data_IF_325445908277
#
_entry.id   IF_325445908277
#
_cell.length_a   1.000
_cell.length_b   1.000
_cell.length_c   1.000
_cell.angle_alpha   90.00
_cell.angle_beta   90.00
_cell.angle_gamma   90.00
#
_symmetry.space_group_name_H-M   'P 1'
#
loop_
_entity.id
_entity.type
_entity.pdbx_description
1 polymer ?
#
# COMPACT_ATOMS: atom_id res chain seq x y z
N UNK A 1 -16.49 9.82 15.71
CA UNK A 1 -17.31 8.95 15.48
C UNK A 1 -17.42 8.81 17.53
N UNK A 2 -18.30 9.35 18.06
CA UNK A 2 -18.75 8.58 19.44
C UNK A 2 -19.28 7.50 19.46
N UNK A 3 -19.09 6.67 20.19
CA UNK A 3 -19.58 5.28 20.19
C UNK A 3 -20.93 5.55 21.02
N UNK A 4 -22.09 5.06 21.15
CA UNK A 4 -23.26 5.19 21.31
C UNK A 4 -23.25 4.57 22.91
N UNK A 5 -22.36 3.37 23.00
CA UNK A 5 -22.02 2.72 24.20
C UNK A 5 -20.82 2.66 24.88
N UNK A 6 -19.94 2.65 25.87
CA UNK A 6 -18.99 1.92 26.36
C UNK A 6 -18.67 0.96 25.23
N UNK A 7 -16.78 1.03 24.94
CA UNK A 7 -16.36 0.04 23.60
C UNK A 7 -15.51 -0.87 24.66
N UNK A 8 -15.85 -2.18 24.30
CA UNK A 8 -15.36 -3.35 25.38
C UNK A 8 -14.32 -4.23 24.57
N UNK A 9 -13.62 -4.22 24.83
CA UNK A 9 -12.27 -4.69 24.45
C UNK A 9 -11.99 -6.36 25.26
N UNK A 10 -12.11 -7.22 24.82
CA UNK A 10 -11.53 -8.66 25.26
C UNK A 10 -10.09 -9.24 24.57
N UNK A 11 -9.03 -8.85 25.96
CA UNK A 11 -7.51 -9.23 24.93
C UNK A 11 -7.05 -10.76 25.61
N UNK A 12 -6.15 -11.56 25.31
CA UNK A 12 -5.32 -12.70 25.77
C UNK A 12 -4.28 -12.78 25.13
N UNK A 13 -2.56 -12.38 25.66
CA UNK A 13 -1.16 -12.94 25.00
C UNK A 13 -0.91 -14.22 25.26
N UNK A 14 -0.35 -14.80 24.19
CA UNK A 14 0.19 -16.10 24.18
C UNK A 14 0.59 -16.84 25.79
N UNK A 15 0.63 -15.78 26.65
CA UNK A 15 1.49 -16.18 27.82
C UNK A 15 0.88 -16.04 29.01
N UNK A 16 -0.56 -15.65 28.38
CA UNK A 16 -1.55 -15.40 29.71
C UNK A 16 -2.46 -16.74 29.78
N UNK A 17 -2.81 -17.34 31.08
CA UNK A 17 -3.74 -18.46 31.21
C UNK A 17 -5.09 -17.60 31.11
N UNK A 18 -5.55 -16.63 31.80
CA UNK A 18 -6.72 -15.85 31.52
C UNK A 18 -6.59 -14.46 30.25
N UNK A 19 -7.73 -14.48 29.81
CA UNK A 19 -7.68 -13.10 29.07
C UNK A 19 -8.29 -11.92 30.04
N UNK A 20 -8.37 -10.63 29.69
CA UNK A 20 -9.10 -9.20 29.91
C UNK A 20 -9.92 -8.73 29.54
N UNK A 21 -10.72 -8.20 29.82
CA UNK A 21 -11.86 -7.41 29.56
C UNK A 21 -12.09 -6.12 29.92
N UNK A 22 -11.37 -5.04 29.32
CA UNK A 22 -11.53 -3.72 29.52
C UNK A 22 -12.84 -3.12 28.98
N UNK A 23 -13.65 -2.14 29.79
CA UNK A 23 -14.22 -1.28 28.71
C UNK A 23 -14.11 -0.07 29.13
N UNK A 24 -14.18 0.84 28.15
CA UNK A 24 -13.68 1.98 27.95
C UNK A 24 -14.89 3.11 27.66
N UNK A 25 -14.44 4.10 28.01
CA UNK A 25 -15.43 5.48 27.35
C UNK A 25 -14.34 6.59 26.93
N UNK A 26 -14.89 7.09 26.21
CA UNK A 26 -14.00 8.70 25.28
C UNK A 26 -14.43 9.99 26.49
N UNK A 27 -13.68 10.29 27.28
CA UNK A 27 -14.01 11.65 27.48
C UNK A 27 -13.85 12.39 26.15
N UNK A 28 -14.90 13.14 25.65
CA UNK A 28 -15.17 13.98 24.73
C UNK A 28 -14.22 15.52 24.92
N UNK A 29 -14.66 15.74 26.27
CA UNK A 29 -14.00 17.27 27.00
C UNK A 29 -12.51 17.11 26.85
N UNK A 30 -11.50 15.85 27.14
CA UNK A 30 -10.20 16.00 27.38
C UNK A 30 -9.52 15.27 26.75
N UNK A 31 -10.49 14.58 25.12
CA UNK A 31 -10.74 13.58 24.25
C UNK A 31 -9.05 12.52 25.00
N UNK A 32 -9.42 11.69 25.61
CA UNK A 32 -8.91 10.98 27.31
C UNK A 32 -9.57 9.31 26.93
N UNK A 33 -9.23 8.35 26.64
CA UNK A 33 -9.89 6.61 27.40
C UNK A 33 -9.87 6.99 28.55
N UNK A 34 -11.26 6.77 29.55
CA UNK A 34 -11.63 6.01 30.65
C UNK A 34 -11.89 4.73 31.08
N UNK A 35 -11.31 4.29 31.48
CA UNK A 35 -11.08 2.88 32.23
C UNK A 35 -12.82 3.05 32.76
N UNK A 36 -13.79 2.03 32.67
CA UNK A 36 -14.64 2.00 33.28
C UNK A 36 -14.36 0.62 33.95
N UNK A 37 -14.02 -0.21 33.70
CA UNK A 37 -13.32 -1.82 34.46
C UNK A 37 -12.75 -2.23 33.63
N UNK A 38 -11.76 -3.16 34.27
CA UNK A 38 -10.78 -4.13 33.81
C UNK A 38 -10.99 -5.53 35.02
N UNK A 39 -11.45 -6.34 34.32
CA UNK A 39 -11.93 -7.55 34.97
C UNK A 39 -10.84 -8.35 33.79
N UNK A 40 -9.66 -9.95 34.80
CA UNK A 40 -10.45 -11.04 34.04
C UNK A 40 -11.18 -11.69 33.19
N UNK A 41 -11.42 -12.42 32.29
CA UNK A 41 -12.66 -13.03 31.71
C UNK A 41 -11.78 -14.00 30.80
N UNK A 42 -12.81 -15.42 30.26
CA UNK A 42 -12.47 -16.30 29.86
C UNK A 42 -12.43 -16.03 28.29
N UNK A 43 -11.39 -16.31 27.56
CA UNK A 43 -11.06 -16.17 26.21
C UNK A 43 -11.11 -17.69 25.28
N UNK A 44 -12.05 -17.55 24.22
CA UNK A 44 -12.35 -18.58 23.71
C UNK A 44 -10.76 -19.47 22.57
N UNK A 45 -9.83 -18.41 22.35
CA UNK A 45 -8.93 -18.62 21.91
C UNK A 45 -7.62 -18.43 22.23
N UNK A 46 -6.43 -18.95 21.90
CA UNK A 46 -5.12 -18.93 22.82
C UNK A 46 -4.33 -17.77 22.93
N UNK A 47 -4.84 -17.11 22.06
CA UNK A 47 -4.54 -15.26 21.91
C UNK A 47 -5.73 -14.81 21.28
N UNK A 48 -5.66 -13.22 21.29
CA UNK A 48 -5.83 -12.55 20.65
C UNK A 48 -6.73 -11.64 21.06
N UNK A 49 -7.35 -10.71 20.27
CA UNK A 49 -8.22 -9.41 20.95
C UNK A 49 -9.59 -9.47 19.92
N UNK A 50 -10.74 -9.26 20.79
CA UNK A 50 -11.98 -8.88 20.40
C UNK A 50 -11.98 -7.09 20.82
N UNK A 51 -12.89 -6.98 20.21
CA UNK A 51 -13.06 -5.64 20.18
C UNK A 51 -15.00 -4.95 19.57
N UNK A 52 -15.50 -4.60 20.96
CA UNK A 52 -16.96 -4.52 20.72
C UNK A 52 -17.34 -2.79 20.77
N UNK A 53 -18.04 -2.31 19.11
CA UNK A 53 -18.11 -0.73 19.84
C UNK A 53 -19.48 -0.82 18.96
N UNK A 54 -20.38 -0.23 19.52
CA UNK A 54 -21.87 0.30 18.83
C UNK A 54 -21.50 2.18 18.51
N UNK A 55 -21.76 1.87 16.99
CA UNK A 55 -21.83 3.34 16.12
C UNK A 55 -23.00 3.93 15.41
N UNK A 56 -23.32 4.86 15.36
CA UNK A 56 -24.41 5.73 14.85
C UNK A 56 -23.89 5.63 13.50
N UNK A 57 -24.32 4.67 12.43
CA UNK A 57 -24.66 4.42 10.94
C UNK A 57 -25.23 3.45 10.57
N UNK A 58 -25.23 3.48 9.07
CA UNK A 58 -25.46 2.56 8.41
C UNK A 58 -24.55 1.47 7.97
N UNK A 59 -24.90 0.27 7.28
CA UNK A 59 -23.91 -0.52 6.19
C UNK A 59 -23.87 -0.33 5.45
N UNK A 60 -22.59 -0.16 4.06
CA UNK A 60 -22.77 0.23 3.03
C UNK A 60 -21.91 -0.90 2.41
N UNK A 61 -21.94 -0.87 1.35
CA UNK A 61 -20.96 -1.47 0.31
C UNK A 61 -19.28 -1.27 0.31
N UNK A 62 -19.03 0.32 0.91
CA UNK A 62 -18.03 0.14 0.74
C UNK A 62 -16.77 0.02 1.78
N UNK A 63 -17.59 -0.76 2.63
CA UNK A 63 -17.00 -1.48 3.70
C UNK A 63 -16.17 -2.46 3.12
N UNK A 64 -16.91 -3.40 2.49
CA UNK A 64 -16.53 -4.87 1.49
C UNK A 64 -15.52 -4.09 0.89
N UNK A 65 -15.47 -2.96 -0.06
CA UNK A 65 -14.64 -2.39 -1.21
C UNK A 65 -13.10 -1.82 0.03
N UNK A 66 -13.34 -1.51 1.04
CA UNK A 66 -12.23 -0.85 1.95
C UNK A 66 -11.35 -2.82 2.50
N UNK A 67 -12.21 -3.24 2.59
CA UNK A 67 -11.74 -4.65 3.34
C UNK A 67 -11.31 -5.20 2.71
N UNK A 68 -11.16 -5.70 0.94
CA UNK A 68 -10.56 -5.93 0.14
C UNK A 68 -9.18 -5.08 0.00
N UNK A 69 -9.07 -4.05 -0.40
CA UNK A 69 -7.72 -3.41 -0.44
C UNK A 69 -7.08 -3.33 1.12
N UNK A 70 -7.86 -4.04 2.04
CA UNK A 70 -7.33 -4.31 3.55
C UNK A 70 -6.39 -5.42 3.26
N UNK A 71 -7.06 -6.01 2.57
CA UNK A 71 -6.40 -7.40 2.10
C UNK A 71 -5.67 -7.53 1.59
N UNK A 72 -5.66 -6.58 0.20
CA UNK A 72 -4.25 -6.15 -0.69
C UNK A 72 -3.12 -5.86 -0.41
N UNK A 73 -3.52 -4.52 0.75
CA UNK A 73 -2.17 -4.23 1.60
C UNK A 73 -1.87 -5.39 2.84
N UNK A 74 -2.24 -6.48 3.09
CA UNK A 74 -2.16 -7.56 3.89
C UNK A 74 -1.84 -9.29 3.39
N UNK A 75 -1.34 -9.78 2.64
CA UNK A 75 -1.44 -10.43 2.03
C UNK A 75 -1.61 -11.95 2.56
N UNK A 76 -0.46 -12.00 4.07
CA UNK A 76 -1.11 -12.77 4.63
C UNK A 76 -1.54 -12.95 6.23
N UNK A 77 -2.56 -11.90 5.99
CA UNK A 77 -4.20 -11.87 6.83
C UNK A 77 -4.97 -12.98 5.82
N UNK A 78 -5.69 -13.47 7.19
CA UNK A 78 -6.85 -14.07 6.67
C UNK A 78 -7.83 -13.25 7.31
N UNK A 79 -9.13 -12.48 6.42
CA UNK A 79 -10.66 -12.14 6.83
C UNK A 79 -12.09 -12.30 6.64
N UNK A 80 -12.31 -12.69 7.38
CA UNK A 80 -13.66 -12.74 7.49
C UNK A 80 -14.75 -11.64 7.76
N UNK A 81 -15.02 -11.20 7.24
CA UNK A 81 -16.82 -10.51 6.90
C UNK A 81 -17.72 -10.73 7.29
N UNK A 82 -18.65 -10.75 7.85
CA UNK A 82 -19.96 -11.45 8.45
C UNK A 82 -20.94 -9.94 8.18
N UNK A 83 -22.13 -10.03 8.10
CA UNK A 83 -22.75 -9.10 7.83
C UNK A 83 -24.23 -9.85 8.31
N UNK A 84 -24.60 -9.57 9.96
CA UNK A 84 -26.02 -10.13 10.29
C UNK A 84 -27.01 -8.77 10.14
N UNK A 85 -27.84 -9.47 9.18
CA UNK A 85 -29.09 -8.06 9.38
C UNK A 85 -29.81 -9.02 10.03
N UNK A 86 -31.37 -8.33 10.11
CA UNK A 86 -32.81 -8.49 10.70
C UNK A 86 -33.35 -9.28 10.26
N UNK A 87 -32.84 -9.63 8.77
CA UNK A 87 -33.98 -10.23 7.39
C UNK A 87 -32.75 -10.82 7.31
N UNK A 88 -33.06 -12.24 6.64
CA UNK A 88 -32.46 -13.42 6.05
C UNK A 88 -31.98 -12.98 4.87
N UNK A 89 -32.25 -11.97 4.02
CA UNK A 89 -31.51 -11.99 2.59
C UNK A 89 -30.65 -10.96 2.86
N UNK A 90 -30.21 -10.21 3.64
CA UNK A 90 -29.43 -9.16 3.80
C UNK A 90 -27.86 -9.59 4.47
N UNK A 91 -28.28 -11.02 4.83
CA UNK A 91 -26.76 -11.65 5.17
C UNK A 91 -26.14 -11.92 4.31
N UNK A 92 -24.80 -11.26 4.71
CA UNK A 92 -23.49 -11.38 3.79
C UNK A 92 -22.04 -12.17 4.43
N UNK A 93 -21.73 -12.69 3.90
CA UNK A 93 -20.66 -13.20 3.91
C UNK A 93 -19.44 -12.84 3.21
N UNK A 94 -18.41 -12.63 3.79
CA UNK A 94 -16.93 -12.55 2.70
C UNK A 94 -15.91 -12.94 3.72
N UNK A 95 -15.10 -13.61 2.84
CA UNK A 95 -14.18 -14.94 3.71
C UNK A 95 -12.83 -14.47 2.33
N UNK A 96 -11.79 -13.46 2.59
CA UNK A 96 -10.52 -13.00 1.61
C UNK A 96 -9.65 -13.95 2.28
N UNK A 97 -9.03 -15.15 1.89
CA UNK A 97 -7.95 -15.75 2.17
C UNK A 97 -7.17 -15.25 2.37
N UNK A 98 -5.96 -16.07 2.50
CA UNK A 98 -4.69 -15.23 2.67
C UNK A 98 -4.16 -15.55 1.13
N UNK A 99 -3.37 -14.31 0.63
CA UNK A 99 -2.17 -14.90 -0.67
C UNK A 99 -0.88 -15.09 -0.45
N UNK A 100 -0.43 -14.97 0.30
CA UNK A 100 0.69 -15.61 1.25
C UNK A 100 1.02 -16.22 2.66
N UNK A 101 2.07 -17.05 3.05
CA UNK A 101 1.98 -17.70 4.16
C UNK A 101 2.87 -16.65 5.14
N UNK A 102 3.85 -16.44 4.34
CA UNK A 102 5.05 -15.36 4.57
C UNK A 102 4.41 -13.89 4.94
N UNK A 103 5.18 -14.25 6.43
CA UNK A 103 4.85 -12.97 6.76
C UNK A 103 6.18 -12.07 7.05
N UNK A 104 5.49 -10.36 7.12
CA UNK A 104 6.45 -9.36 6.25
C UNK A 104 6.77 -8.77 7.58
N UNK A 105 8.48 -8.63 7.45
CA UNK A 105 9.48 -8.01 8.41
C UNK A 105 8.92 -7.74 9.86
N UNK A 106 8.71 -7.70 11.26
CA UNK A 106 8.34 -7.15 11.90
C UNK A 106 8.95 -5.59 11.72
N UNK A 107 8.39 -4.46 12.51
CA UNK A 107 8.64 -3.71 12.40
C UNK A 107 9.24 -3.20 13.79
N UNK A 108 10.35 -2.33 13.59
CA UNK A 108 11.39 -2.10 14.86
C UNK A 108 11.20 -0.86 15.40
N UNK A 109 10.65 -0.20 16.76
CA UNK A 109 11.08 0.88 17.50
C UNK A 109 12.66 1.19 17.29
N UNK A 110 12.39 2.93 16.56
CA UNK A 110 13.79 3.18 17.01
C UNK A 110 13.22 4.79 17.42
N UNK A 111 14.51 5.12 18.17
CA UNK A 111 14.73 6.40 18.59
C UNK A 111 14.10 7.49 17.51
N UNK A 112 13.30 8.45 17.45
CA UNK A 112 13.82 9.60 17.35
C UNK A 112 14.59 10.09 16.15
N UNK A 113 14.82 10.61 14.95
CA UNK A 113 16.08 11.36 14.60
C UNK A 113 15.87 12.70 14.99
N UNK A 114 17.24 13.62 14.89
CA UNK A 114 16.94 14.69 15.48
C UNK A 114 16.66 15.59 14.53
N UNK A 115 16.62 15.37 12.78
CA UNK A 115 16.32 15.93 11.55
C UNK A 115 14.98 16.11 11.59
N UNK A 116 13.89 15.14 12.45
CA UNK A 116 12.21 14.66 12.55
C UNK A 116 11.65 15.55 12.67
N UNK A 117 12.48 16.03 14.26
CA UNK A 117 11.64 17.01 15.37
C UNK A 117 11.24 17.97 15.16
N UNK A 118 9.61 18.34 15.18
CA UNK A 118 9.06 19.72 15.73
C UNK A 118 9.47 20.23 16.83
N UNK A 119 10.04 21.94 16.67
CA UNK A 119 10.59 22.56 17.82
C UNK A 119 9.29 22.36 19.08
N UNK A 120 8.06 22.19 18.89
CA UNK A 120 7.12 22.30 20.35
C UNK A 120 7.27 20.54 20.62
N UNK A 121 7.58 19.82 19.89
CA UNK A 121 7.97 18.11 20.27
C UNK A 121 9.29 18.12 20.74
N UNK A 122 10.17 18.55 20.72
CA UNK A 122 11.22 18.90 20.94
C UNK A 122 11.33 19.42 22.50
N UNK A 123 10.27 20.95 22.52
CA UNK A 123 10.12 21.54 23.51
C UNK A 123 9.45 20.72 25.00
N UNK A 124 8.75 19.71 24.56
CA UNK A 124 8.06 18.57 25.18
C UNK A 124 8.81 17.76 26.01
N UNK A 125 9.82 17.19 25.16
CA UNK A 125 10.72 15.92 25.24
C UNK A 125 11.40 16.71 26.43
N UNK A 126 12.40 18.05 26.25
CA UNK A 126 13.49 18.32 26.86
C UNK A 126 12.67 18.95 28.39
N UNK A 127 11.20 19.78 28.79
CA UNK A 127 10.61 19.78 29.50
C UNK A 127 10.73 18.11 30.45
N UNK A 128 10.09 17.36 29.82
CA UNK A 128 9.43 16.07 30.60
C UNK A 128 10.88 15.06 31.13
N UNK A 129 12.16 15.99 30.47
CA UNK A 129 12.87 14.46 30.82
C UNK A 129 13.95 14.46 32.14
N UNK A 130 12.77 13.77 32.97
CA UNK A 130 13.77 13.45 34.52
C UNK A 130 15.42 12.77 33.99
N UNK A 131 15.66 12.69 33.17
CA UNK A 131 16.50 11.22 33.99
C UNK A 131 18.29 11.41 32.91
N UNK A 132 17.95 12.50 32.01
CA UNK A 132 19.37 13.31 31.64
C UNK A 132 19.64 14.49 32.24
N UNK A 133 21.58 14.23 32.65
CA UNK A 133 22.43 15.37 33.41
C UNK A 133 22.49 16.83 32.79
N UNK A 134 22.96 16.74 31.70
CA UNK A 134 23.33 17.38 30.22
C UNK A 134 22.47 16.97 29.10
N UNK A 135 22.61 18.42 28.34
CA UNK A 135 22.53 18.53 27.27
C UNK A 135 23.21 17.54 26.55
N UNK A 136 24.09 17.31 26.63
CA UNK A 136 25.10 16.19 25.60
C UNK A 136 24.63 14.68 25.83
N UNK A 137 24.08 14.24 27.64
CA UNK A 137 23.20 13.06 27.68
C UNK A 137 22.04 13.16 26.69
N UNK A 138 21.41 13.93 27.08
CA UNK A 138 19.97 14.17 26.23
C UNK A 138 19.79 14.13 24.55
N UNK A 139 20.92 14.74 24.12
CA UNK A 139 20.70 14.27 22.77
C UNK A 139 21.30 12.70 22.27
N UNK A 140 22.43 12.25 23.18
CA UNK A 140 23.05 10.99 23.13
C UNK A 140 21.83 9.67 23.33
N UNK A 141 21.18 10.18 24.50
CA UNK A 141 20.61 8.80 25.27
C UNK A 141 19.11 8.97 24.15
N UNK A 142 18.37 10.02 23.95
CA UNK A 142 17.16 10.12 22.89
C UNK A 142 17.33 10.07 21.67
N UNK A 143 18.52 10.57 20.52
CA UNK A 143 18.07 10.42 19.36
C UNK A 143 19.02 9.22 18.96
N UNK A 144 18.81 8.98 17.44
CA UNK A 144 19.01 7.76 16.86
C UNK A 144 20.31 8.62 16.29
N UNK A 145 21.73 7.93 16.01
CA UNK A 145 22.97 8.56 15.00
C UNK A 145 23.58 9.28 15.64
N UNK A 146 23.43 9.77 17.25
CA UNK A 146 24.03 11.08 17.79
C UNK A 146 24.97 10.13 18.61
N UNK A 147 26.30 10.09 18.41
CA UNK A 147 27.71 9.62 18.81
C UNK A 147 27.70 10.75 20.46
N UNK A 148 28.41 10.66 21.12
CA UNK A 148 29.24 11.37 22.08
C UNK A 148 29.69 12.52 20.95
N UNK A 149 30.86 12.44 19.96
CA UNK A 149 31.66 13.21 19.45
C UNK A 149 30.79 14.48 18.58
N UNK A 150 29.42 13.65 18.13
CA UNK A 150 28.56 14.10 17.04
C UNK A 150 27.39 14.87 18.16
N UNK A 151 26.86 14.59 19.71
CA UNK A 151 26.59 15.46 20.23
C UNK A 151 27.12 16.83 20.77
N UNK A 152 29.07 16.53 20.88
CA UNK A 152 29.83 17.75 21.42
C UNK A 152 29.58 19.16 20.30
N UNK A 153 29.61 18.35 18.74
CA UNK A 153 29.65 18.95 17.44
C UNK A 153 28.55 19.52 17.65
N UNK A 154 27.49 19.75 17.59
CA UNK A 154 25.94 20.20 17.64
C UNK A 154 26.16 21.14 18.12
N UNK A 155 26.26 20.32 19.94
CA UNK A 155 25.96 21.81 20.59
C UNK A 155 27.16 22.92 20.58
N UNK A 156 28.37 22.68 20.13
CA UNK A 156 29.27 23.12 19.69
C UNK A 156 28.79 24.56 18.35
N UNK A 157 28.26 24.28 17.14
CA UNK A 157 27.76 24.48 16.43
C UNK A 157 26.34 25.29 16.90
N UNK A 158 25.63 25.20 17.87
CA UNK A 158 24.36 25.71 18.34
C UNK A 158 24.93 26.82 19.48
N UNK A 159 25.85 26.92 20.07
CA UNK A 159 26.93 27.82 21.24
C UNK A 159 26.24 27.29 22.05
N UNK A 160 25.69 26.06 22.32
CA UNK A 160 25.38 25.37 23.87
C UNK A 160 26.66 25.05 24.46
N UNK A 161 26.59 25.16 25.81
CA UNK A 161 27.28 24.28 26.66
C UNK A 161 26.78 22.95 26.96
N UNK A 162 28.08 21.49 27.19
CA UNK A 162 27.50 20.40 26.95
C UNK A 162 27.09 19.85 28.02
N UNK A 163 27.33 20.51 29.38
CA UNK A 163 27.20 20.21 30.57
C UNK A 163 25.76 20.88 31.25
N UNK A 164 25.49 22.01 30.24
CA UNK A 164 23.69 22.65 30.56
C UNK A 164 22.83 21.43 30.46
N UNK A 165 22.16 22.10 31.51
CA UNK A 165 20.74 21.26 31.66
C UNK A 165 20.13 21.08 30.39
N UNK A 166 18.95 19.73 30.44
CA UNK A 166 18.64 19.59 29.01
C UNK A 166 17.46 20.68 28.92
N UNK A 167 16.77 21.22 30.28
CA UNK A 167 16.02 22.30 30.21
C UNK A 167 16.41 23.89 29.60
N UNK A 168 17.57 23.87 29.76
CA UNK A 168 18.24 25.48 28.90
C UNK A 168 19.00 25.39 27.63
N UNK A 169 18.33 23.84 26.85
CA UNK A 169 18.77 24.14 25.44
C UNK A 169 17.93 24.86 24.95
N UNK A 170 18.17 25.71 23.81
CA UNK A 170 17.47 26.49 23.08
C UNK A 170 18.19 25.56 21.75
N UNK A 171 16.13 25.31 21.60
CA UNK A 171 15.44 23.85 20.72
C UNK A 171 16.03 24.52 18.87
N UNK A 172 15.48 26.31 18.81
CA UNK A 172 15.87 26.52 17.57
C UNK A 172 17.53 26.50 17.55
N UNK A 173 17.96 27.17 18.08
CA UNK A 173 19.94 27.34 17.92
C UNK A 173 19.73 24.82 17.46
N UNK A 174 19.54 24.57 18.50
CA UNK A 174 20.12 23.18 17.80
C UNK A 174 19.40 22.53 16.84
N UNK A 175 18.33 22.47 16.82
CA UNK A 175 17.59 22.13 15.12
C UNK A 175 18.15 23.12 13.80
N UNK A 176 18.87 24.32 14.14
CA UNK A 176 19.48 25.08 12.91
C UNK A 176 20.67 24.37 12.55
N UNK A 177 21.96 23.85 14.12
CA UNK A 177 22.79 23.52 13.75
C UNK A 177 22.77 21.85 13.40
N UNK A 178 21.71 21.32 14.05
CA UNK A 178 20.91 19.99 13.26
C UNK A 178 20.87 19.98 11.91
N UNK A 179 20.52 20.57 11.11
CA UNK A 179 19.94 21.38 9.69
C UNK A 179 21.61 21.42 8.58
N UNK A 180 22.08 22.26 9.42
CA UNK A 180 23.41 22.50 9.04
C UNK A 180 24.31 21.35 8.89
N UNK A 181 24.42 20.52 10.47
CA UNK A 181 24.93 19.36 10.28
C UNK A 181 24.87 18.25 9.47
N UNK A 182 26.12 17.46 9.16
CA UNK A 182 26.21 15.99 8.76
C UNK A 182 25.54 15.15 9.84
N UNK A 183 24.19 14.55 10.16
CA UNK A 183 24.29 13.82 10.71
C UNK A 183 24.02 12.44 9.86
N UNK A 184 24.36 11.50 10.33
CA UNK A 184 24.28 10.19 9.77
C UNK A 184 22.82 10.02 9.65
N UNK A 185 22.48 9.24 8.25
CA UNK A 185 21.17 8.79 7.93
C UNK A 185 20.10 7.74 9.14
N UNK A 186 19.36 7.79 9.43
CA UNK A 186 18.53 6.66 10.11
C UNK A 186 18.64 5.43 9.55
N UNK A 187 18.64 4.18 10.83
CA UNK A 187 18.64 3.01 9.95
C UNK A 187 17.40 2.60 8.94
N UNK A 188 17.36 1.80 8.24
CA UNK A 188 16.20 1.93 7.34
C UNK A 188 15.92 0.52 7.03
N UNK A 189 16.01 -0.69 7.89
CA UNK A 189 16.05 -1.91 7.66
C UNK A 189 14.70 -1.74 9.13
N UNK A 190 14.19 -1.10 9.42
CA UNK A 190 13.30 -0.74 10.38
C UNK A 190 11.83 -0.46 10.28
N UNK A 191 11.45 -0.57 8.64
CA UNK A 191 10.43 -0.62 8.12
C UNK A 191 9.76 -2.04 8.01
N UNK A 192 8.39 -2.47 7.81
CA UNK A 192 7.77 -3.26 7.05
C UNK A 192 7.22 -3.00 6.09
N UNK A 193 8.20 -3.72 4.88
CA UNK A 193 6.90 -3.29 3.61
C UNK A 193 6.18 -4.48 3.16
N UNK A 194 5.55 -4.47 2.36
CA UNK A 194 4.36 -5.63 1.69
C UNK A 194 5.35 -6.81 0.57
N UNK A 195 6.40 -6.49 0.16
CA UNK A 195 7.40 -6.99 -0.72
C UNK A 195 6.83 -6.77 -1.90
N UNK A 196 7.56 -6.97 -2.76
CA UNK A 196 7.12 -7.60 -4.30
C UNK A 196 6.58 -8.51 -4.70
N UNK A 197 6.94 -9.47 -4.64
CA UNK A 197 6.41 -10.70 -4.60
C UNK A 197 4.97 -11.00 -3.69
N UNK A 198 4.93 -10.73 -2.80
CA UNK A 198 3.46 -10.79 -1.81
C UNK A 198 2.72 -9.76 -2.34
N UNK A 199 2.98 -8.31 -2.79
CA UNK A 199 2.09 -7.62 -3.83
C UNK A 199 1.25 -8.35 -4.54
N UNK A 200 1.89 -9.03 -5.68
CA UNK A 200 1.77 -9.35 -6.82
C UNK A 200 0.80 -10.51 -6.69
N UNK A 201 1.29 -11.29 -5.58
CA UNK A 201 0.28 -12.42 -5.01
C UNK A 201 -0.97 -11.65 -4.68
N UNK A 202 -1.13 -11.18 -3.69
CA UNK A 202 -2.40 -10.32 -3.41
C UNK A 202 -3.24 -9.89 -4.75
N UNK A 203 -2.34 -9.36 -5.72
CA UNK A 203 -3.36 -8.65 -6.77
C UNK A 203 -3.67 -9.79 -7.61
N UNK A 204 -3.17 -10.40 -7.48
CA UNK A 204 -3.76 -11.96 -8.22
C UNK A 204 -4.42 -12.57 -7.64
N UNK A 205 -4.62 -12.95 -6.90
CA UNK A 205 -5.56 -13.34 -5.62
C UNK A 205 -7.11 -12.33 -5.55
N UNK A 206 -6.60 -11.24 -5.94
CA UNK A 206 -8.15 -10.12 -6.18
C UNK A 206 -8.72 -9.72 -7.33
N UNK A 207 -7.69 -10.55 -8.24
CA UNK A 207 -8.11 -10.22 -10.13
C UNK A 207 -7.47 -11.02 -10.58
N UNK A 208 -8.11 -12.36 -10.61
CA UNK A 208 -7.31 -13.85 -10.94
C UNK A 208 -7.39 -14.02 -12.63
N UNK A 209 -8.47 -12.97 -13.37
CA UNK A 209 -8.16 -12.57 -14.78
C UNK A 209 -7.41 -12.01 -15.16
N UNK A 210 -7.30 -10.92 -14.25
CA UNK A 210 -5.89 -10.31 -15.09
C UNK A 210 -4.62 -10.30 -16.25
N UNK A 211 -5.11 -9.77 -17.34
CA UNK A 211 -3.74 -10.27 -18.21
C UNK A 211 -2.25 -10.06 -17.95
N UNK A 212 -2.07 -9.21 -17.24
CA UNK A 212 -0.89 -8.47 -16.58
C UNK A 212 -0.51 -8.28 -14.98
N UNK A 213 -0.34 -8.32 -13.98
CA UNK A 213 0.21 -8.55 -12.77
C UNK A 213 1.77 -7.87 -12.63
N UNK A 214 2.34 -6.80 -12.32
CA UNK A 214 3.70 -6.60 -11.76
C UNK A 214 3.15 -5.78 -10.35
N UNK A 215 4.42 -5.60 -10.16
CA UNK A 215 5.28 -5.20 -8.73
C UNK A 215 6.32 -4.64 -8.65
N UNK A 216 6.99 -3.77 -8.15
CA UNK A 216 8.16 -2.87 -7.82
C UNK A 216 8.28 -2.00 -6.42
N UNK A 217 9.23 -2.10 -6.10
CA UNK A 217 9.86 -1.73 -4.38
C UNK A 217 11.15 -0.73 -4.83
N UNK A 218 10.96 0.21 -4.39
CA UNK A 218 12.09 0.98 -4.19
C UNK A 218 13.16 0.55 -2.89
N UNK A 219 14.74 0.87 -2.87
CA UNK A 219 15.27 0.41 -1.79
C UNK A 219 14.68 1.53 -0.80
N UNK A 220 14.90 1.55 0.41
CA UNK A 220 14.11 2.49 1.53
C UNK A 220 15.36 4.09 1.08
N UNK A 221 14.49 4.60 1.48
CA UNK A 221 15.24 6.13 2.00
C UNK A 221 14.96 7.31 2.63
N UNK A 222 15.12 7.75 3.26
CA UNK A 222 14.99 8.84 4.38
C UNK A 222 14.54 10.08 3.49
N UNK A 223 13.61 10.66 4.44
CA UNK A 223 13.43 12.09 4.35
C UNK A 223 13.29 13.13 5.58
N UNK A 224 14.24 13.85 5.82
CA UNK A 224 14.26 14.75 7.12
C UNK A 224 14.47 13.73 8.18
N UNK A 225 15.16 13.10 8.19
CA UNK A 225 15.40 11.72 9.08
C UNK A 225 14.68 10.80 9.57
N UNK A 226 13.50 10.55 8.36
CA UNK A 226 12.55 9.64 9.08
C UNK A 226 12.43 8.58 7.48
N UNK A 227 12.86 7.31 7.79
CA UNK A 227 12.83 6.48 6.96
C UNK A 227 11.57 6.21 6.02
N UNK A 228 11.53 5.58 5.08
CA UNK A 228 10.53 5.57 4.39
C UNK A 228 10.57 4.70 2.96
N UNK A 229 9.85 4.04 2.42
CA UNK A 229 9.87 2.74 1.37
C UNK A 229 8.63 3.45 0.51
N UNK A 230 8.94 2.77 -0.77
CA UNK A 230 8.07 3.04 -1.65
C UNK A 230 7.84 1.46 -2.39
N UNK A 231 6.50 1.56 -2.59
CA UNK A 231 6.50 0.18 -3.20
C UNK A 231 4.98 0.38 -4.43
N UNK A 232 4.97 -0.17 -5.82
CA UNK A 232 4.12 0.31 -6.30
C UNK A 232 3.70 -1.36 -7.27
N UNK A 233 2.48 -1.26 -7.60
CA UNK A 233 1.81 -2.56 -8.25
C UNK A 233 0.90 -2.15 -9.05
N UNK A 234 0.20 -2.91 -10.16
CA UNK A 234 -0.87 -2.57 -10.95
C UNK A 234 -1.23 -4.39 -11.41
N UNK A 235 -2.90 -4.30 -11.47
CA UNK A 235 -3.66 -4.92 -12.72
C UNK A 235 -3.75 -4.80 -13.65
N UNK A 236 -3.88 -5.23 -14.93
CA UNK A 236 -4.39 -4.93 -16.48
C UNK A 236 -5.03 -5.91 -17.09
N UNK A 237 -5.95 -5.23 -17.20
CA UNK A 237 -6.72 -6.23 -18.46
C UNK A 237 -7.76 -7.57 -16.92
N UNK A 238 -8.74 -7.93 -18.10
CA UNK A 238 -9.47 -9.02 -17.48
C UNK A 238 -10.99 -8.42 -16.64
N UNK A 239 -12.39 -9.36 -16.89
CA UNK A 239 -13.55 -8.33 -15.95
C UNK A 239 -13.54 -8.13 -14.87
N UNK A 240 -12.68 -8.26 -13.92
CA UNK A 240 -12.42 -7.97 -12.50
C UNK A 240 -11.44 -6.52 -12.34
N UNK A 241 -10.90 -7.03 -12.94
CA UNK A 241 -10.16 -5.10 -13.32
C UNK A 241 -11.12 -3.95 -13.88
N UNK A 242 -11.68 -4.63 -14.84
CA UNK A 242 -12.49 -4.13 -15.82
C UNK A 242 -13.94 -2.91 -14.75
N UNK A 243 -14.21 -3.95 -13.79
CA UNK A 243 -15.43 -3.79 -12.99
C UNK A 243 -14.73 -3.03 -11.96
N UNK A 244 -13.70 -3.00 -11.09
CA UNK A 244 -13.14 -1.96 -10.43
C UNK A 244 -12.54 -0.10 -10.72
N UNK A 245 -12.62 -0.32 -12.42
CA UNK A 245 -12.18 0.96 -13.41
C UNK A 245 -13.41 1.53 -13.71
N UNK A 246 -13.58 3.16 -13.44
CA UNK A 246 -15.09 3.42 -13.81
C UNK A 246 -14.86 3.28 -15.34
N UNK A 247 -15.70 3.15 -15.93
CA UNK A 247 -16.49 3.82 -16.78
C UNK A 247 -16.56 5.04 -17.62
N UNK A 248 -16.06 5.68 -18.59
CA UNK A 248 -15.84 7.21 -19.18
C UNK A 248 -16.86 6.82 -20.51
N UNK A 249 -16.72 6.14 -21.09
CA UNK A 249 -17.68 5.86 -22.59
C UNK A 249 -17.23 4.15 -22.42
N UNK A 250 -18.70 3.67 -23.75
CA UNK A 250 -18.43 2.24 -24.01
C UNK A 250 -16.86 1.60 -24.93
N UNK A 251 -16.53 0.62 -23.58
CA UNK A 251 -15.03 0.15 -23.88
C UNK A 251 -13.90 1.56 -23.49
N UNK A 252 -14.65 2.31 -22.87
CA UNK A 252 -13.10 3.10 -22.33
C UNK A 252 -13.03 3.16 -21.03
N UNK A 253 -12.02 2.72 -20.52
CA UNK A 253 -11.96 2.39 -18.70
C UNK A 253 -10.85 3.45 -18.29
N UNK A 254 -11.42 4.27 -17.06
CA UNK A 254 -10.47 5.31 -16.41
C UNK A 254 -9.97 4.47 -15.22
N UNK A 255 -8.23 4.49 -14.93
CA UNK A 255 -7.79 3.84 -14.58
C UNK A 255 -8.06 3.98 -12.79
N UNK A 256 -7.65 2.89 -11.61
CA UNK A 256 -8.07 3.03 -10.45
C UNK A 256 -7.10 3.35 -10.03
N UNK A 257 -6.98 4.21 -8.82
CA UNK A 257 -5.69 3.91 -8.26
C UNK A 257 -5.79 3.97 -6.39
N UNK A 258 -5.87 2.67 -6.01
CA UNK A 258 -5.57 2.07 -4.70
C UNK A 258 -4.37 2.58 -3.79
N UNK A 259 -4.42 3.61 -2.96
CA UNK A 259 -3.32 4.46 -2.21
C UNK A 259 -3.26 3.37 -0.53
N UNK A 260 -2.00 3.29 -0.31
CA UNK A 260 -1.90 3.13 0.94
C UNK A 260 -0.77 3.63 1.77
N UNK A 261 -1.12 3.69 3.17
CA UNK A 261 -0.32 4.08 3.98
C UNK A 261 -0.16 3.70 4.81
N UNK A 262 1.35 2.73 4.93
CA UNK A 262 1.59 1.66 6.11
C UNK A 262 0.37 0.46 6.20
N UNK A 263 0.38 0.58 5.12
CA UNK A 263 -0.60 -1.25 4.64
C UNK A 263 -1.71 -1.04 4.91
N UNK A 264 -2.57 0.59 5.24
CA UNK A 264 -3.53 0.96 5.68
C UNK A 264 -4.49 1.84 4.44
N UNK A 265 -5.26 1.38 3.55
CA UNK A 265 -6.02 2.22 2.57
C UNK A 265 -6.05 3.18 3.09
N UNK A 266 -6.06 4.41 2.05
CA UNK A 266 -6.91 5.85 1.90
C UNK A 266 -7.73 6.15 1.11
N UNK A 267 -8.66 5.97 1.70
CA UNK A 267 -10.50 6.70 1.37
C UNK A 267 -10.48 7.77 0.55
N UNK A 268 -10.11 8.80 1.42
CA UNK A 268 -10.83 9.67 1.07
C UNK A 268 -9.39 11.47 0.67
N UNK A 269 -10.06 11.90 0.49
CA UNK A 269 -8.99 13.28 -0.03
C UNK A 269 -8.02 12.94 -1.34
N UNK A 270 -8.53 11.91 -2.72
CA UNK A 270 -7.39 11.44 -3.16
C UNK A 270 -6.56 12.74 -4.19
N UNK A 271 -7.64 13.39 -4.18
CA UNK A 271 -6.72 14.88 -5.26
C UNK A 271 -5.63 15.64 -4.58
N UNK A 272 -5.68 15.56 -2.70
CA UNK A 272 -4.86 16.41 -2.24
C UNK A 272 -3.65 15.26 -2.00
N UNK A 273 -3.79 14.53 -2.11
CA UNK A 273 -2.51 13.25 -1.67
C UNK A 273 -1.66 13.25 -2.78
N UNK A 274 -0.42 13.18 -2.20
CA UNK A 274 0.92 13.10 -3.34
C UNK A 274 0.87 12.08 -4.03
N UNK A 275 0.32 10.60 -3.02
CA UNK A 275 0.78 8.99 -4.11
C UNK A 275 -0.14 9.24 -5.10
N UNK A 276 -1.38 10.16 -4.63
CA UNK A 276 -2.12 10.46 -6.19
C UNK A 276 -1.42 11.30 -7.41
N UNK A 277 -0.94 12.63 -6.55
CA UNK A 277 -0.29 13.45 -7.68
C UNK A 277 0.42 12.72 -8.74
N UNK A 278 1.36 12.42 -7.90
CA UNK A 278 2.56 11.65 -9.40
C UNK A 278 1.95 10.20 -9.98
N UNK A 279 1.27 9.78 -9.59
CA UNK A 279 0.44 8.73 -10.57
C UNK A 279 -0.45 9.93 -12.42
N UNK A 280 -0.45 11.26 -11.34
CA UNK A 280 -1.47 11.67 -12.88
C UNK A 280 -0.29 12.41 -13.28
N UNK A 281 1.32 12.69 -12.32
CA UNK A 281 1.95 13.53 -13.11
C UNK A 281 2.81 13.02 -14.11
N UNK A 282 2.79 11.70 -14.27
CA UNK A 282 3.40 10.75 -15.30
C UNK A 282 2.83 10.70 -16.39
N UNK A 283 3.83 10.62 -17.29
CA UNK A 283 3.61 10.92 -18.54
C UNK A 283 3.16 9.43 -18.99
N UNK A 284 1.91 8.48 -18.81
CA UNK A 284 1.80 7.35 -19.15
C UNK A 284 1.40 7.06 -20.85
N UNK A 285 1.24 7.77 -21.47
CA UNK A 285 1.32 7.71 -23.02
C UNK A 285 3.14 6.96 -23.66
N UNK A 286 4.20 7.32 -23.00
CA UNK A 286 5.21 7.10 -23.08
C UNK A 286 5.49 5.36 -23.22
N UNK A 287 4.03 4.62 -22.02
CA UNK A 287 4.01 3.34 -22.01
C UNK A 287 3.03 2.71 -22.66
N UNK A 288 2.56 3.46 -23.58
CA UNK A 288 1.11 2.86 -24.88
C UNK A 288 0.12 2.88 -23.97
N UNK A 289 -0.52 3.76 -23.41
CA UNK A 289 -1.90 3.92 -22.49
C UNK A 289 -2.06 5.46 -22.75
N UNK A 290 -3.33 5.86 -23.10
CA UNK A 290 -4.02 6.98 -23.74
C UNK A 290 -4.00 7.42 -22.52
N UNK A 291 -3.62 8.78 -22.42
CA UNK A 291 -4.24 9.46 -21.18
C UNK A 291 -3.72 10.94 -21.91
N UNK A 292 -5.02 11.54 -21.25
CA UNK A 292 -5.37 13.49 -20.52
C UNK A 292 -3.77 14.09 -19.84
N UNK A 293 -3.73 15.39 -20.27
CA UNK A 293 -2.70 15.92 -19.48
C UNK A 293 -3.19 16.39 -18.37
N UNK A 294 -2.54 16.06 -17.17
CA UNK A 294 -2.79 15.90 -15.77
C UNK A 294 -3.64 14.94 -15.11
N UNK A 295 -4.59 13.78 -15.99
CA UNK A 295 -5.38 13.10 -15.63
C UNK A 295 -4.51 11.69 -15.41
N UNK A 296 -5.20 10.68 -14.95
CA UNK A 296 -4.52 9.20 -14.85
C UNK A 296 -5.13 8.54 -16.50
N UNK A 297 -4.58 7.48 -16.86
CA UNK A 297 -4.26 7.08 -18.06
C UNK A 297 -5.77 6.19 -18.40
N UNK A 298 -5.99 6.77 -19.92
CA UNK A 298 -7.67 5.80 -20.11
C UNK A 298 -6.79 4.23 -20.19
N UNK A 299 -7.49 3.33 -19.13
CA UNK A 299 -7.18 1.65 -19.92
C UNK A 299 -7.46 1.01 -18.78
N UNK A 300 -7.38 -0.33 -18.64
CA UNK A 300 -8.75 -1.06 -17.62
C UNK A 300 -7.22 -1.75 -16.72
N UNK A 301 -7.35 -0.85 -15.91
CA UNK A 301 -5.75 -0.73 -14.72
C UNK A 301 -6.61 -0.73 -13.15
N UNK A 302 -5.67 -1.20 -12.53
CA UNK A 302 -5.74 -0.47 -11.15
C UNK A 302 -4.14 -0.81 -10.43
N UNK A 303 -3.71 0.70 -10.07
CA UNK A 303 -3.17 0.79 -9.56
C UNK A 303 -2.68 0.85 -8.11
N UNK A 304 -1.56 -0.08 -7.51
CA UNK A 304 -1.53 0.34 -6.02
C UNK A 304 -0.17 1.25 -5.28
N UNK A 305 -0.21 2.00 -5.13
CA UNK A 305 0.67 2.62 -4.32
C UNK A 305 1.21 3.13 -3.18
N UNK A 306 1.76 2.26 -2.32
CA UNK A 306 2.09 2.08 -1.02
C UNK A 306 3.68 2.73 -0.47
N UNK A 307 3.43 3.66 0.68
CA UNK A 307 4.25 4.20 0.94
C UNK A 307 4.21 3.86 2.63
N UNK A 308 5.62 2.95 2.36
CA UNK A 308 5.81 2.65 4.37
C UNK A 308 6.91 3.75 5.00
N UNK A 309 6.36 3.79 6.48
CA UNK A 309 7.48 4.78 7.29
C UNK A 309 7.06 4.48 8.23
N UNK A 310 8.25 5.12 9.23
CA UNK A 310 7.82 4.96 10.57
C UNK A 310 7.26 6.18 10.98
N UNK A 311 7.05 7.39 10.10
CA UNK A 311 5.84 8.27 10.62
C UNK A 311 6.03 8.95 8.83
N UNK A 312 4.54 8.53 8.47
CA UNK A 312 3.88 8.77 7.32
C UNK A 312 3.31 10.17 8.10
N UNK A 313 3.89 11.01 6.58
CA UNK A 313 3.62 12.34 6.81
C UNK A 313 2.40 13.15 6.19
N UNK A 314 1.41 12.62 6.93
CA UNK A 314 -0.46 12.49 6.97
C UNK A 314 -0.60 14.40 6.82
N UNK A 315 -1.67 14.52 5.80
CA UNK A 315 -1.80 16.17 6.16
C UNK A 315 -2.91 16.87 6.97
N UNK A 316 -3.88 15.53 7.33
CA UNK A 316 -4.92 15.64 8.77
C UNK A 316 -4.46 14.62 9.60
N UNK A 317 -5.30 14.71 10.66
CA UNK A 317 -4.48 13.60 11.83
C UNK A 317 -5.63 12.39 11.42
N UNK A 318 -6.68 12.51 10.68
CA UNK A 318 -7.71 11.04 10.21
C UNK A 318 -7.08 10.60 9.26
N UNK A 319 -5.98 10.52 8.33
CA UNK A 319 -5.10 9.49 7.85
C UNK A 319 -5.01 9.66 6.46
N UNK A 320 -5.95 10.21 5.80
CA UNK A 320 -6.77 10.50 4.57
C UNK A 320 -5.48 10.93 3.79
N UNK A 321 -4.57 11.80 3.97
CA UNK A 321 -3.65 11.84 2.72
C UNK A 321 -2.50 12.19 3.12
N UNK A 322 -1.16 11.73 2.19
CA UNK A 322 0.04 12.02 2.35
C UNK A 322 0.10 13.26 1.87
N UNK A 323 0.90 14.09 2.53
CA UNK A 323 1.15 15.36 2.55
C UNK A 323 3.14 15.55 1.55
N UNK A 324 3.05 16.17 0.69
CA UNK A 324 3.94 16.88 -0.48
C UNK A 324 5.67 16.95 0.34
N UNK A 325 6.33 15.88 0.20
CA UNK A 325 7.73 15.78 0.01
C UNK A 325 8.17 15.34 -1.13
N UNK A 326 9.43 16.50 -1.60
CA UNK A 326 10.08 15.91 -2.75
C UNK A 326 11.21 14.67 -3.29
N UNK A 327 11.50 14.16 -2.04
CA UNK A 327 12.14 13.05 -2.11
C UNK A 327 11.07 11.98 -2.31
N UNK A 328 9.93 12.21 -1.31
CA UNK A 328 8.70 10.96 -1.53
C UNK A 328 8.52 10.90 -3.17
N UNK A 329 8.28 12.00 -3.65
CA UNK A 329 7.62 12.44 -4.82
C UNK A 329 8.33 11.99 -6.18
N UNK A 330 9.80 12.11 -5.67
CA UNK A 330 10.99 11.27 -6.66
C UNK A 330 11.34 9.57 -6.25
N UNK A 331 11.23 9.48 -5.02
CA UNK A 331 11.06 7.73 -5.59
C UNK A 331 9.77 6.79 -6.25
N UNK A 332 8.82 7.47 -5.35
CA UNK A 332 7.31 7.50 -6.06
C UNK A 332 7.29 7.49 -7.83
N UNK A 333 7.90 8.31 -8.10
CA UNK A 333 8.15 8.81 -10.02
C UNK A 333 8.89 8.27 -10.78
N UNK A 334 10.18 7.35 -9.79
CA UNK A 334 11.29 6.16 -10.27
C UNK A 334 10.18 5.03 -10.22
N UNK A 335 9.72 4.78 -8.85
CA UNK A 335 9.06 3.39 -8.96
C UNK A 335 7.83 3.38 -10.31
N UNK A 336 6.68 4.10 -10.21
CA UNK A 336 5.76 4.22 -11.49
C UNK A 336 6.35 4.25 -12.58
N UNK A 337 7.68 4.78 -13.18
CA UNK A 337 8.21 4.82 -14.24
C UNK A 337 8.80 3.33 -14.28
N UNK A 338 8.97 2.48 -13.59
CA UNK A 338 9.52 1.15 -13.42
C UNK A 338 8.42 0.38 -13.76
N UNK A 339 7.19 0.91 -13.33
CA UNK A 339 6.29 -0.08 -13.42
C UNK A 339 5.96 0.12 -14.51
N UNK A 340 5.80 1.83 -15.47
CA UNK A 340 5.36 2.07 -16.65
C UNK A 340 6.00 0.77 -17.48
N UNK A 341 7.58 0.47 -17.58
CA UNK A 341 8.15 -0.04 -18.23
C UNK A 341 7.83 -1.51 -18.64
N UNK A 342 7.40 -1.94 -17.68
CA UNK A 342 6.93 -3.64 -16.73
C UNK A 342 4.92 -3.48 -18.09
N UNK A 343 4.83 -2.78 -17.68
CA UNK A 343 3.37 -2.64 -18.51
C UNK A 343 3.30 -2.12 -19.92
N UNK A 344 4.44 -1.41 -20.75
CA UNK A 344 4.88 -1.27 -21.65
C UNK A 344 5.46 -2.32 -22.56
N UNK A 345 6.09 -3.28 -21.97
CA UNK A 345 6.72 -4.50 -22.26
C UNK A 345 5.86 -5.45 -22.78
N UNK A 346 4.74 -5.54 -21.50
CA UNK A 346 3.43 -6.81 -21.90
C UNK A 346 2.66 -6.08 -23.01
N UNK A 347 2.49 -4.97 -23.12
CA UNK A 347 1.29 -4.68 -24.13
C UNK A 347 2.12 -4.68 -25.51
N UNK A 348 3.87 -4.32 -25.52
CA UNK A 348 4.14 -4.56 -26.69
C UNK A 348 4.63 -5.88 -27.39
N UNK A 349 4.14 -6.75 -26.37
CA UNK A 349 4.54 -8.13 -26.49
C UNK A 349 3.03 -9.26 -27.16
N UNK A 350 1.73 -8.58 -26.55
CA UNK A 350 0.79 -8.44 -27.22
C UNK A 350 0.73 -7.96 -28.45
N UNK A 351 0.69 -6.56 -28.85
CA UNK A 351 0.77 -6.23 -29.94
C UNK A 351 1.18 -7.06 -30.94
N UNK A 352 2.69 -7.34 -30.82
CA UNK A 352 3.42 -8.30 -31.72
C UNK A 352 2.65 -9.34 -31.86
N UNK A 353 2.25 -10.17 -31.38
CA UNK A 353 1.33 -11.87 -31.39
C UNK A 353 0.01 -11.31 -32.03
N UNK A 354 -0.55 -10.05 -31.29
CA UNK A 354 -1.73 -10.19 -32.31
C UNK A 354 -1.35 -9.91 -33.81
N UNK A 355 -0.62 -9.06 -34.27
CA UNK A 355 0.30 -8.76 -35.84
C UNK A 355 0.26 -9.79 -35.74
N UNK A 356 0.94 -10.49 -35.18
CA UNK A 356 1.62 -12.03 -36.23
C UNK A 356 0.51 -13.19 -36.44
N UNK A 357 -0.60 -13.35 -35.53
CA UNK A 357 -1.55 -13.61 -35.71
C UNK A 357 -2.25 -13.19 -37.13
N UNK A 358 -2.51 -12.17 -36.82
CA UNK A 358 -3.47 -11.25 -37.96
C UNK A 358 -2.59 -11.67 -39.32
N UNK A 359 -1.40 -11.57 -39.59
CA UNK A 359 -0.43 -11.47 -40.25
C UNK A 359 -0.67 -13.16 -41.23
N UNK A 360 -0.53 -13.78 -40.18
CA UNK A 360 -0.86 -15.79 -40.19
C UNK A 360 -2.06 -15.77 -41.06
N UNK A 361 -3.53 -15.32 -40.50
CA UNK A 361 -4.45 -15.76 -40.87
C UNK A 361 -4.70 -14.78 -42.44
N UNK A 362 -4.24 -13.42 -42.51
CA UNK A 362 -4.36 -13.04 -44.04
C UNK A 362 -3.50 -13.92 -45.05
N UNK A 363 -2.37 -14.10 -44.71
CA UNK A 363 -1.40 -15.37 -45.51
C UNK A 363 -2.38 -16.56 -45.76
N UNK A 364 -3.01 -17.42 -45.00
CA UNK A 364 -3.86 -18.72 -44.82
C UNK A 364 -4.51 -18.52 -46.12
N UNK A 365 -5.86 -17.42 -45.81
CA UNK A 365 -6.19 -16.99 -46.87
C UNK A 365 -5.84 -16.68 -48.25
N UNK A 366 -4.70 -16.00 -48.57
CA UNK A 366 -4.03 -15.89 -49.57
C UNK A 366 -3.84 -17.09 -50.53
N UNK A 367 -3.18 -18.23 -49.00
CA UNK A 367 -2.61 -19.52 -49.78
C UNK A 367 -3.38 -20.15 -50.16
N UNK A 368 -4.73 -19.98 -49.71
CA UNK A 368 -5.77 -21.04 -50.34
C UNK A 368 -6.31 -20.71 -51.63
N UNK A 369 -6.14 -19.48 -52.31
CA UNK A 369 -6.26 -18.72 -53.42
C UNK A 369 -5.47 -19.43 -54.39
N UNK A 370 -3.67 -18.63 -53.85
CA UNK A 370 -3.06 -19.45 -55.09
C UNK A 370 -2.88 -20.69 -55.01
N UNK A 371 -3.04 -21.71 -53.91
CA UNK A 371 -2.76 -23.21 -54.16
C UNK A 371 -4.15 -23.99 -55.35
N UNK A 372 -5.18 -23.21 -55.34
CA UNK A 372 -6.17 -23.23 -56.42
C UNK A 372 -5.33 -23.05 -57.53
N UNK A 373 -5.69 -21.38 -57.53
CA UNK A 373 -4.89 -21.37 -59.21
C UNK A 373 -3.92 -22.29 -59.69
N UNK A 374 -2.75 -22.52 -59.16
CA UNK A 374 -1.70 -23.02 -58.98
C UNK A 374 -2.13 -24.51 -59.20
N UNK A 375 -3.18 -25.23 -58.52
CA UNK A 375 -3.62 -26.54 -59.25
C UNK A 375 -4.07 -26.54 -60.46
N UNK A 376 -4.73 -25.57 -60.89
CA UNK A 376 -5.39 -25.76 -62.43
C UNK A 376 -4.36 -25.16 -63.31
N UNK A 377 -3.02 -24.65 -63.37
CA UNK A 377 -2.21 -24.58 -63.76
C UNK A 377 -1.07 -25.51 -63.58
N UNK A 378 -1.12 -26.11 -62.69
CA UNK A 378 0.29 -26.87 -62.78
C UNK A 378 -0.33 -28.71 -62.89
N UNK A 379 -1.59 -28.63 -62.83
CA UNK A 379 -2.33 -29.91 -62.81
C UNK A 379 -2.27 -31.04 -61.65
N UNK A 380 -1.77 -30.38 -60.42
CA UNK A 380 -1.23 -30.77 -58.84
C UNK A 380 -2.51 -30.61 -58.18
N UNK A 381 -2.64 -31.74 -56.95
CA UNK A 381 -3.66 -31.55 -55.84
C UNK A 381 -3.24 -30.36 -55.27
N UNK A 382 -4.46 -29.77 -55.25
CA UNK A 382 -4.98 -28.27 -54.05
C UNK A 382 -4.47 -28.49 -53.05
N UNK A 383 -4.79 -29.42 -52.39
CA UNK A 383 -4.01 -29.64 -50.67
C UNK A 383 -3.03 -30.12 -50.47
N UNK A 384 -2.24 -30.41 -51.61
CA UNK A 384 -0.64 -30.56 -51.55
C UNK A 384 0.17 -29.35 -51.68
N UNK A 385 -0.38 -28.61 -52.24
CA UNK A 385 0.13 -27.51 -52.70
C UNK A 385 -0.02 -26.41 -51.59
N UNK A 386 -1.26 -26.28 -51.25
CA UNK A 386 -1.72 -25.35 -49.92
C UNK A 386 -0.51 -25.96 -48.45
N UNK A 387 -0.68 -27.37 -48.55
CA UNK A 387 0.66 -27.90 -47.07
C UNK A 387 1.82 -27.09 -47.97
N UNK A 388 2.45 -27.22 -48.46
CA UNK A 388 3.92 -26.89 -49.10
C UNK A 388 3.66 -25.11 -49.07
N UNK A 389 2.90 -24.65 -49.41
CA UNK A 389 2.75 -23.12 -48.91
C UNK A 389 2.85 -22.41 -47.53
N UNK A 390 1.78 -23.24 -46.53
CA UNK A 390 2.20 -23.35 -44.99
C UNK A 390 3.16 -23.42 -44.56
N UNK A 391 3.53 -24.78 -45.00
CA UNK A 391 4.92 -25.32 -44.62
C UNK A 391 6.15 -24.31 -44.96
N UNK A 392 6.38 -23.52 -45.91
CA UNK A 392 7.25 -22.86 -45.99
C UNK A 392 7.24 -21.43 -45.38
N UNK A 393 5.73 -20.91 -44.87
CA UNK A 393 5.92 -19.83 -43.79
C UNK A 393 6.64 -20.63 -42.39
N UNK A 394 6.00 -21.97 -42.16
CA UNK A 394 6.42 -22.29 -40.66
C UNK A 394 8.15 -22.02 -40.33
N UNK A 395 8.72 -22.27 -41.60
CA UNK A 395 10.56 -22.46 -41.93
C UNK A 395 10.84 -21.19 -41.34
N UNK A 396 10.39 -19.53 -41.50
CA UNK A 396 10.82 -18.61 -41.10
C UNK A 396 10.94 -17.76 -40.32
N UNK A 397 10.32 -18.81 -39.24
CA UNK A 397 10.72 -18.31 -37.62
C UNK A 397 12.20 -17.38 -37.43
N UNK A 398 12.12 -16.04 -37.38
CA UNK A 398 13.41 -15.61 -36.94
C UNK A 398 13.59 -16.51 -35.46
N UNK A 399 15.38 -17.13 -35.58
CA UNK A 399 15.99 -17.91 -35.09
C UNK A 399 15.95 -17.26 -33.15
N UNK A 400 15.94 -15.67 -33.53
CA UNK A 400 15.88 -14.76 -32.23
C UNK A 400 14.79 -14.83 -31.04
N UNK A 401 13.78 -15.40 -31.83
CA UNK A 401 12.49 -15.14 -30.52
C UNK A 401 12.71 -16.45 -29.82
N UNK A 402 13.13 -17.58 -29.80
CA UNK A 402 12.82 -18.36 -28.96
C UNK A 402 14.52 -18.53 -28.19
N UNK A 403 15.00 -17.44 -28.16
CA UNK A 403 16.14 -17.32 -27.06
C UNK A 403 16.34 -16.25 -25.72
N UNK A 404 14.89 -15.50 -26.37
CA UNK A 404 15.19 -13.98 -25.18
C UNK A 404 13.43 -14.21 -24.41
N UNK A 405 12.70 -15.93 -24.50
CA UNK A 405 11.97 -15.99 -23.64
C UNK A 405 12.67 -17.17 -22.92
N UNK A 406 13.68 -17.41 -22.80
CA UNK A 406 14.21 -18.15 -22.17
C UNK A 406 15.18 -17.72 -20.82
N UNK A 407 15.46 -16.14 -20.63
CA UNK A 407 16.22 -15.33 -20.37
C UNK A 407 14.93 -14.30 -19.06
N UNK A 408 15.33 -14.28 -17.53
CA UNK A 408 14.62 -13.50 -17.10
C UNK A 408 14.96 -12.14 -17.55
N UNK A 409 14.25 -11.47 -16.83
CA UNK A 409 14.66 -10.07 -17.46
C UNK A 409 16.41 -9.38 -16.88
N UNK A 410 17.08 -9.31 -17.94
CA UNK A 410 18.07 -8.45 -16.73
C UNK A 410 18.26 -7.81 -16.21
N UNK A 411 18.28 -7.60 -14.84
CA UNK A 411 18.38 -6.43 -14.17
C UNK A 411 20.11 -6.29 -14.38
N UNK A 412 19.88 -4.98 -14.83
CA UNK A 412 21.22 -4.75 -14.97
C UNK A 412 21.89 -4.75 -13.27
N UNK A 413 22.69 -5.45 -13.05
CA UNK A 413 23.17 -5.66 -11.46
C UNK A 413 24.15 -4.36 -11.57
N UNK A 414 23.61 -2.81 -10.56
CA UNK A 414 24.93 -2.15 -10.34
C UNK A 414 25.63 -2.95 -8.96
N UNK A 415 27.27 -2.83 -9.17
CA UNK A 415 28.44 -3.34 -8.98
C UNK A 415 27.97 -2.83 -7.02
N UNK A 416 27.68 -4.36 -6.70
CA UNK A 416 27.46 -4.52 -5.21
C UNK A 416 29.02 -4.75 -4.50
N UNK A 417 29.41 -3.54 -3.86
CA UNK A 417 30.60 -3.92 -2.72
C UNK A 417 30.38 -5.06 -1.89
N UNK A 418 31.54 -6.05 -1.34
CA UNK A 418 31.22 -7.36 -1.27
C UNK A 418 30.83 -6.87 0.69
N UNK A 419 30.07 -6.97 1.42
CA UNK A 419 29.47 -6.60 2.72
C UNK A 419 30.68 -7.74 3.30
N UNK A 420 30.93 -7.54 4.78
CA UNK A 420 31.39 -8.90 5.50
C UNK A 420 31.06 -9.86 6.13
N UNK A 421 30.90 -10.91 6.50
CA UNK A 421 30.53 -12.31 6.74
C UNK A 421 30.03 -11.75 8.03
N UNK A 422 28.65 -12.00 8.19
CA UNK A 422 28.15 -12.24 9.55
C UNK A 422 28.20 -13.79 9.94
N UNK A 423 27.95 -14.19 11.03
CA UNK A 423 28.33 -15.67 11.45
C UNK A 423 27.08 -16.22 11.43
N UNK A 424 26.79 -17.48 11.04
CA UNK A 424 25.28 -17.93 11.27
C UNK A 424 25.08 -18.28 12.87
N UNK A 425 23.94 -17.44 12.96
CA UNK A 425 22.98 -17.98 13.84
C UNK A 425 21.90 -19.03 13.59
N UNK A 426 21.92 -19.91 14.61
CA UNK A 426 21.32 -21.56 14.41
C UNK A 426 19.60 -20.84 14.15
N UNK A 427 18.89 -21.63 13.23
CA UNK A 427 17.44 -21.30 12.77
C UNK A 427 16.41 -21.44 14.33
N UNK A 428 15.34 -20.43 14.45
CA UNK A 428 14.80 -20.76 14.89
C UNK A 428 13.77 -21.43 14.81
N UNK A 429 12.81 -22.27 15.99
CA UNK A 429 11.84 -23.16 15.14
C UNK A 429 10.72 -22.56 14.80
N UNK A 430 9.79 -23.29 13.91
CA UNK A 430 9.12 -23.47 13.05
C UNK A 430 7.59 -22.36 13.57
N UNK A 431 7.64 -21.11 13.67
CA UNK A 431 6.50 -20.33 13.89
C UNK A 431 5.19 -20.39 13.17
N UNK A 432 4.35 -21.20 14.28
CA UNK A 432 2.85 -21.26 13.85
C UNK A 432 2.04 -19.98 13.02
N UNK A 433 1.53 -20.91 12.15
CA UNK A 433 0.39 -19.69 11.10
C UNK A 433 -0.35 -18.75 12.05
N UNK A 434 -0.02 -17.35 11.74
CA UNK A 434 -1.07 -16.08 11.89
C UNK A 434 -2.58 -16.45 12.40
N UNK A 435 -3.33 -16.56 13.27
CA UNK A 435 -4.34 -16.35 13.36
C UNK A 435 -5.55 -15.74 12.80
N UNK A 436 -6.73 -16.39 11.85
CA UNK A 436 -7.45 -15.63 11.41
C UNK A 436 -8.62 -13.91 11.81
N UNK A 437 -7.91 -13.30 11.01
CA UNK A 437 -8.91 -12.05 11.75
C UNK A 437 -10.38 -11.96 11.30
N UNK A 438 -11.60 -12.19 12.27
CA UNK A 438 -12.69 -12.33 11.85
C UNK A 438 -13.58 -11.06 12.27
N UNK A 439 -14.05 -10.51 11.33
CA UNK A 439 -14.88 -9.35 11.64
C UNK A 439 -16.23 -9.54 11.38
N UNK A 440 -17.19 -9.34 12.55
CA UNK A 440 -18.53 -9.81 12.54
C UNK A 440 -19.25 -8.23 12.56
N UNK A 441 -20.23 -7.90 12.18
CA UNK A 441 -20.68 -6.74 12.18
C UNK A 441 -22.23 -6.97 12.49
N UNK A 442 -22.83 -6.23 13.57
CA UNK A 442 -24.18 -6.66 13.22
C UNK A 442 -25.26 -5.35 13.05
N UNK A 443 -26.06 -5.40 12.39
CA UNK A 443 -26.72 -3.88 12.47
C UNK A 443 -27.69 -4.57 12.87
N UNK A 444 -28.00 -3.36 14.24
CA UNK A 444 -29.40 -3.18 14.95
C UNK A 444 -30.46 -3.15 14.12
N UNK A 445 -31.86 -3.10 13.95
CA UNK A 445 -32.57 -2.64 13.62
C UNK A 445 -33.55 -1.02 13.38
N UNK A 446 -33.35 -0.69 12.48
CA UNK A 446 -33.32 1.18 12.91
C UNK A 446 -34.69 0.99 13.07
N UNK A 447 -35.12 1.72 14.39
CA UNK A 447 -36.57 2.20 14.90
C UNK A 447 -36.86 3.62 14.05
N UNK A 448 -37.72 3.21 13.28
CA UNK A 448 -38.34 4.02 12.29
C UNK A 448 -38.47 5.29 12.99
N UNK A 449 -37.68 6.11 11.88
CA UNK A 449 -38.01 7.94 12.72
C UNK A 449 -39.29 8.73 12.98
N UNK A 450 -40.20 8.24 13.81
CA UNK A 450 -41.18 9.57 13.80
C UNK A 450 -41.33 10.46 13.11
N UNK A 451 -41.82 10.85 12.53
CA UNK A 451 -42.02 12.20 11.45
C UNK A 451 -42.41 13.49 12.46
N UNK A 452 -41.20 14.28 13.08
CA UNK A 452 -42.04 15.05 13.40
C UNK A 452 -42.88 15.98 12.72
N UNK A 453 -44.01 16.63 12.93
CA UNK A 453 -44.58 17.74 11.79
C UNK A 453 -43.37 18.83 11.34
N UNK A 454 -43.41 19.15 10.21
CA UNK A 454 -43.24 19.83 9.32
C UNK A 454 -43.57 21.46 9.86
N UNK A 455 -43.21 22.27 10.48
CA UNK A 455 -43.47 23.50 11.01
C UNK A 455 -43.19 24.73 9.71
N UNK A 456 -44.47 24.88 9.43
CA UNK A 456 -44.01 25.80 7.66
C UNK A 456 -43.50 27.15 8.09
N UNK A 457 -42.75 27.43 7.04
CA UNK A 457 -42.25 28.80 7.40
C UNK A 457 -42.88 30.36 7.77
N UNK A 458 -44.16 30.11 7.76
CA UNK A 458 -45.34 30.93 7.48
C UNK A 458 -45.72 31.40 9.01
N UNK A 459 -45.27 31.07 9.86
CA UNK A 459 -45.40 31.50 11.29
C UNK A 459 -44.59 32.52 12.22
N UNK A 460 -43.55 32.98 11.13
CA UNK A 460 -42.58 34.02 11.10
C UNK A 460 -42.97 35.45 10.44
N UNK A 461 -43.59 35.39 9.83
CA UNK A 461 -44.04 37.05 9.46
C UNK A 461 -45.43 37.40 9.66
N UNK A 462 -45.67 37.88 11.15
CA UNK A 462 -47.01 38.28 11.82
C UNK A 462 -46.53 39.92 12.44
N UNK A 463 -46.38 40.46 11.76
CA UNK A 463 -46.17 42.19 12.49
C UNK A 463 -44.64 42.72 13.03
#
# INVERSE_FOLDING_TARGET
LTSLEPVTIVTKTETDLMGYKVVLKIDTEKNAPVVVSAEEAPFERLHGTRIELMVAGAYTDKVEAFLREVSLANPHADLKFKVKASTTKDQRTLHLKRATEVLPPTPREIKPHLLSMEPGALLEMKSNDACCKSAKQFLTKHFVRISDGKALQLLKTAKLPPNASPKEIDVEALLKAARGGDIMRPPLDVLSPIGEGALEASLRRIFPDAEFIGATAREPWSYRGVPFQVEVGCAYGGQAVINDCDSVREGVFKSRVIRLGNKCPLIYDSKDCLLYKVVKEINWRNYKLSQDEGNLPYAPIVMVVSLISTKVPYIVPGKFAVAYHEEIREQLRLALQTLGRMIYAFISHRQRQEHEMHRQSIFQIYAKEVAKDLSILAGRDEQVLLERLLESVKHKKPKKAAELIAKPPIILAVPTTPSPTVPTISEPPAMQAAPAIQIEAEVAPQKKAEKKPQHTLDSYLGR
#
